data_IF_465665246433
#
_entry.id   IF_465665246433
#
_cell.length_a   1.000
_cell.length_b   1.000
_cell.length_c   1.000
_cell.angle_alpha   90.00
_cell.angle_beta   90.00
_cell.angle_gamma   90.00
#
_symmetry.space_group_name_H-M   'P 1'
#
loop_
_entity.id
_entity.type
_entity.pdbx_description
1 polymer ?
#
# COMPACT_ATOMS: atom_id res chain seq x y z
N UNK A 1 -15.21 5.30 -9.45
CA UNK A 1 -13.68 5.41 -9.48
C UNK A 1 -13.17 4.05 -9.37
N UNK A 2 -12.11 3.57 -9.78
CA UNK A 2 -11.73 2.45 -9.01
C UNK A 2 -10.32 2.20 -8.68
N UNK A 3 -10.41 2.53 -7.25
CA UNK A 3 -9.03 2.89 -6.73
C UNK A 3 -8.64 1.20 -5.43
N UNK A 4 -7.06 1.40 -5.78
CA UNK A 4 -6.06 0.67 -4.90
C UNK A 4 -5.60 1.56 -3.71
N UNK A 5 -5.79 0.85 -2.41
CA UNK A 5 -4.84 1.02 -1.70
C UNK A 5 -3.73 0.23 -0.96
N UNK A 6 -2.48 0.80 -1.08
CA UNK A 6 -1.79 -0.27 -0.55
C UNK A 6 -1.13 1.01 0.61
N UNK A 7 -1.91 1.29 1.36
CA UNK A 7 -1.83 1.66 3.09
C UNK A 7 -2.87 1.62 3.72
N UNK A 8 -3.02 1.19 5.02
CA UNK A 8 -3.97 0.77 6.11
C UNK A 8 -4.60 1.99 5.94
N UNK A 9 -4.38 3.27 6.72
CA UNK A 9 -4.83 4.69 7.12
C UNK A 9 -5.76 5.14 5.61
N UNK A 10 -5.13 5.08 4.60
CA UNK A 10 -5.64 5.64 3.66
C UNK A 10 -7.08 4.48 3.03
N UNK A 11 -6.56 3.16 3.37
CA UNK A 11 -7.82 2.32 2.94
C UNK A 11 -8.93 2.55 4.25
N UNK A 12 -8.70 3.12 5.18
CA UNK A 12 -10.06 3.51 6.41
C UNK A 12 -10.23 4.78 6.03
N UNK A 13 -9.74 5.64 5.72
CA UNK A 13 -10.06 6.80 5.08
C UNK A 13 -10.75 7.04 3.91
N UNK A 14 -10.88 5.78 3.21
CA UNK A 14 -11.49 5.49 1.77
C UNK A 14 -13.03 5.22 2.63
N UNK A 15 -13.18 4.17 3.48
CA UNK A 15 -13.91 3.77 4.10
C UNK A 15 -14.90 4.36 4.77
N UNK A 16 -14.31 5.64 5.86
CA UNK A 16 -14.95 6.85 6.58
C UNK A 16 -15.56 7.75 5.19
N UNK A 17 -15.22 7.99 4.48
CA UNK A 17 -15.54 8.30 3.63
C UNK A 17 -16.74 8.21 2.99
N UNK A 18 -16.91 7.22 2.96
CA UNK A 18 -18.16 6.09 2.46
C UNK A 18 -17.72 5.77 1.03
N UNK A 19 -16.88 5.64 0.31
CA UNK A 19 -16.55 5.37 -0.56
C UNK A 19 -15.57 3.59 -1.23
N UNK A 20 -15.99 3.71 0.16
CA UNK A 20 -15.40 1.49 0.60
C UNK A 20 -15.71 0.67 -1.27
N UNK A 21 -16.90 1.06 -1.31
CA UNK A 21 -17.10 0.59 -2.37
C UNK A 21 -16.31 0.79 -4.13
N UNK A 22 -16.03 1.89 -4.16
CA UNK A 22 -14.67 2.16 -5.04
C UNK A 22 -13.34 1.44 -4.76
N UNK A 23 -13.15 0.52 -3.71
CA UNK A 23 -11.63 0.00 -3.36
C UNK A 23 -11.96 -1.29 -3.80
N UNK A 24 -11.15 -1.21 -4.85
CA UNK A 24 -10.87 -2.57 -6.35
C UNK A 24 -9.60 -3.72 -5.81
N UNK A 25 -8.78 -2.58 -4.55
CA UNK A 25 -7.88 -3.68 -4.06
C UNK A 25 -7.12 -2.96 -3.26
N UNK A 26 -6.25 -3.84 -2.26
CA UNK A 26 -5.90 -3.88 -1.06
C UNK A 26 -4.13 -4.10 -0.56
N UNK A 27 -3.36 -3.71 0.53
CA UNK A 27 -2.46 -4.70 0.70
C UNK A 27 -3.15 -5.43 1.71
N UNK A 28 -2.15 -6.82 1.92
CA UNK A 28 -2.59 -7.71 2.96
C UNK A 28 -2.89 -7.22 4.46
N UNK A 29 -2.27 -6.27 4.85
CA UNK A 29 -2.42 -5.40 5.71
C UNK A 29 -3.41 -4.47 5.83
N UNK A 30 -3.92 -4.37 5.11
CA UNK A 30 -5.20 -3.23 4.96
C UNK A 30 -6.64 -4.58 5.69
N UNK A 31 -7.24 -4.41 6.98
CA UNK A 31 -7.64 -5.48 7.23
C UNK A 31 -8.78 -4.44 8.11
N UNK A 32 -9.29 -3.26 7.78
CA UNK A 32 -10.32 -2.77 8.57
C UNK A 32 -10.81 -1.64 7.62
N UNK A 33 -12.55 -1.48 7.62
CA UNK A 33 -13.27 -2.67 8.41
C UNK A 33 -13.38 -3.46 8.04
N UNK A 34 -13.84 -4.54 8.46
CA UNK A 34 -14.05 -5.78 8.17
C UNK A 34 -14.06 -6.12 7.05
N UNK A 35 -14.76 -5.77 5.84
CA UNK A 35 -15.70 -5.99 4.39
C UNK A 35 -14.34 -5.71 4.18
N UNK A 36 -13.21 -4.93 3.90
CA UNK A 36 -12.24 -5.01 3.00
C UNK A 36 -11.29 -5.76 2.81
N UNK A 37 -11.36 -6.82 3.71
CA UNK A 37 -10.90 -8.56 3.49
C UNK A 37 -11.25 -8.93 2.18
N UNK A 38 -12.77 -8.90 1.77
CA UNK A 38 -12.88 -9.62 0.51
C UNK A 38 -12.48 -8.42 -0.80
N UNK A 39 -11.65 -7.47 -0.65
CA UNK A 39 -10.84 -7.18 -1.78
C UNK A 39 -9.93 -7.91 -1.84
N UNK A 40 -9.44 -8.10 -3.12
CA UNK A 40 -8.05 -8.57 -3.79
C UNK A 40 -6.70 -7.74 -3.01
N UNK A 41 -5.84 -8.61 -2.59
CA UNK A 41 -4.54 -8.31 -2.43
C UNK A 41 -3.56 -8.06 -3.21
N UNK A 42 -3.58 -6.77 -3.55
CA UNK A 42 -2.26 -6.20 -4.57
C UNK A 42 -0.71 -5.76 -4.01
N UNK A 43 -0.41 -6.17 -2.80
CA UNK A 43 0.82 -5.74 -1.69
C UNK A 43 1.31 -6.87 -0.73
N UNK A 44 1.53 -7.54 -0.87
CA UNK A 44 2.74 -8.67 0.10
C UNK A 44 3.62 -7.93 0.86
N UNK A 45 4.06 -8.92 1.86
CA UNK A 45 5.15 -8.82 2.34
C UNK A 45 6.61 -9.55 1.44
N UNK A 46 7.10 -9.77 1.54
CA UNK A 46 8.11 -10.24 0.43
C UNK A 46 8.46 -11.44 1.25
N UNK A 47 9.04 -11.75 2.43
CA UNK A 47 9.43 -12.40 3.64
C UNK A 47 9.22 -12.73 4.90
N UNK A 48 8.19 -11.15 5.73
CA UNK A 48 8.27 -11.58 6.73
C UNK A 48 7.44 -12.29 7.54
N UNK A 49 7.31 -13.25 7.51
CA UNK A 49 6.77 -13.80 8.80
C UNK A 49 6.28 -13.51 10.17
N UNK A 50 5.08 -12.88 10.44
CA UNK A 50 4.72 -12.56 11.71
C UNK A 50 4.86 -12.95 12.81
N UNK A 51 5.14 -14.36 12.88
CA UNK A 51 5.56 -15.69 13.81
C UNK A 51 6.43 -15.68 14.17
N UNK A 52 7.79 -14.93 13.48
CA UNK A 52 8.90 -15.18 13.92
C UNK A 52 9.08 -14.33 14.98
N UNK A 53 10.52 -14.79 15.55
CA UNK A 53 10.99 -14.01 16.65
C UNK A 53 11.60 -12.57 16.77
N UNK A 54 10.88 -11.37 17.17
CA UNK A 54 11.45 -10.13 17.04
C UNK A 54 13.22 -9.96 16.41
N UNK A 55 13.76 -10.68 17.39
CA UNK A 55 15.73 -10.77 16.63
C UNK A 55 15.71 -11.24 15.30
N UNK A 56 14.68 -12.16 14.43
CA UNK A 56 14.89 -12.01 13.49
C UNK A 56 14.30 -11.61 12.48
N UNK A 57 13.07 -10.71 12.96
CA UNK A 57 12.51 -9.79 11.95
C UNK A 57 13.39 -8.55 11.57
N UNK A 58 13.85 -8.36 12.98
CA UNK A 58 15.39 -7.14 12.70
C UNK A 58 16.38 -7.43 12.12
N UNK A 59 16.85 -8.77 11.88
CA UNK A 59 18.15 -9.07 10.98
C UNK A 59 17.40 -9.35 9.46
N UNK A 60 16.32 -9.85 9.46
CA UNK A 60 15.31 -9.63 7.80
C UNK A 60 15.42 -7.89 6.98
N UNK A 61 14.75 -7.13 8.50
CA UNK A 61 14.58 -5.96 8.03
C UNK A 61 16.04 -5.14 7.69
N UNK A 62 17.02 -5.41 8.68
CA UNK A 62 18.29 -4.69 8.78
C UNK A 62 18.94 -5.16 7.47
N UNK A 63 18.69 -6.63 6.99
CA UNK A 63 19.85 -6.44 6.19
C UNK A 63 18.84 -6.51 4.64
N UNK A 64 17.53 -6.27 4.48
CA UNK A 64 16.96 -5.65 3.45
C UNK A 64 17.13 -4.37 3.14
N UNK A 65 17.37 -3.19 4.00
CA UNK A 65 17.87 -2.14 4.06
C UNK A 65 18.94 -2.04 3.68
N UNK A 66 20.18 -2.90 4.06
CA UNK A 66 21.57 -2.74 3.64
C UNK A 66 21.59 -3.08 1.94
N UNK A 67 20.79 -3.85 1.41
CA UNK A 67 20.42 -3.93 -0.09
C UNK A 67 19.47 -3.20 -0.91
N UNK A 68 19.13 -2.29 0.03
CA UNK A 68 17.68 -0.90 -0.76
C UNK A 68 16.79 -2.01 -1.28
N UNK A 69 16.02 -2.90 -0.52
CA UNK A 69 14.98 -3.30 -0.83
C UNK A 69 14.47 -3.20 0.29
N UNK A 70 12.80 -3.00 -0.68
CA UNK A 70 11.84 -2.72 -0.21
C UNK A 70 11.22 -4.17 0.71
N UNK A 71 10.30 -3.90 1.90
CA UNK A 71 9.96 -5.50 2.38
C UNK A 71 8.55 -5.71 1.93
N UNK A 72 7.92 -4.93 0.97
CA UNK A 72 6.82 -5.61 0.55
C UNK A 72 7.07 -5.64 -1.18
N UNK A 73 5.82 -6.10 -1.66
CA UNK A 73 5.94 -6.24 -3.72
C UNK A 73 4.48 -5.94 -3.97
N UNK A 74 4.07 -5.09 -4.89
CA UNK A 74 3.43 -5.03 -5.96
C UNK A 74 2.98 -6.14 -6.64
N UNK A 75 1.61 -6.75 -6.87
CA UNK A 75 0.97 -7.61 -7.59
C UNK A 75 0.85 -7.24 -8.92
N UNK A 76 1.58 -7.16 -9.71
CA UNK A 76 1.75 -6.25 -11.22
C UNK A 76 0.15 -7.37 -12.29
N UNK A 77 0.20 -8.19 -12.06
CA UNK A 77 -1.15 -9.16 -12.53
C UNK A 77 -2.21 -8.61 -12.00
N UNK A 78 -2.36 -8.73 -10.79
CA UNK A 78 -3.92 -7.96 -9.96
C UNK A 78 -3.98 -6.39 -10.72
N UNK A 79 -2.44 -6.01 -10.70
CA UNK A 79 -2.79 -3.94 -10.97
C UNK A 79 -3.29 -4.14 -12.36
N UNK A 80 -2.87 -4.73 -13.40
CA UNK A 80 -3.17 -4.66 -14.95
C UNK A 80 -4.81 -5.29 -14.92
N UNK A 81 -4.81 -6.52 -14.04
CA UNK A 81 -6.79 -6.93 -13.94
C UNK A 81 -7.62 -5.97 -13.42
N UNK A 82 -7.23 -5.22 -12.43
CA UNK A 82 -7.95 -4.35 -11.78
C UNK A 82 -7.74 -2.85 -12.24
N UNK A 83 -7.22 -2.65 -13.18
CA UNK A 83 -7.21 -1.30 -13.78
C UNK A 83 -7.51 -0.18 -13.00
N UNK A 84 -6.65 0.14 -11.82
CA UNK A 84 -7.26 1.32 -11.01
C UNK A 84 -7.42 2.74 -11.16
N UNK A 85 -7.98 3.71 -11.72
CA UNK A 85 -8.20 5.17 -11.84
C UNK A 85 -7.35 5.58 -10.66
N UNK A 86 -7.08 5.33 -9.60
CA UNK A 86 -6.42 6.04 -8.40
C UNK A 86 -5.39 4.90 -7.61
N UNK A 87 -4.44 5.15 -7.14
CA UNK A 87 -3.53 4.23 -6.16
C UNK A 87 -3.07 5.45 -5.14
N UNK A 88 -3.45 4.45 -3.61
CA UNK A 88 -2.87 5.47 -2.29
C UNK A 88 -2.18 4.95 -1.99
N UNK A 89 -1.33 5.27 -1.73
CA UNK A 89 0.14 4.61 -1.00
C UNK A 89 0.96 6.01 0.08
N UNK A 90 1.87 5.39 0.28
CA UNK A 90 2.92 6.66 1.04
C UNK A 90 4.35 6.40 0.80
N UNK A 91 5.13 7.45 0.75
CA UNK A 91 6.46 7.43 1.00
C UNK A 91 7.30 7.99 1.79
N UNK A 92 7.27 7.42 2.93
CA UNK A 92 7.19 7.72 4.60
C UNK A 92 8.75 6.68 4.82
N UNK A 93 9.22 6.15 4.25
CA UNK A 93 10.08 4.98 4.92
C UNK A 93 10.83 3.71 3.60
N UNK A 94 11.83 4.11 2.76
CA UNK A 94 11.87 3.03 1.71
C UNK A 94 12.12 1.94 2.21
N UNK A 95 12.28 1.32 2.99
CA UNK A 95 11.84 -0.10 3.20
C UNK A 95 10.91 -0.70 3.88
N UNK A 96 10.00 -0.13 4.85
CA UNK A 96 8.96 -0.86 5.54
C UNK A 96 7.25 -0.14 4.64
N UNK A 97 7.83 0.15 3.53
CA UNK A 97 6.47 0.46 2.69
C UNK A 97 7.13 0.57 1.00
N UNK A 98 6.19 0.00 0.20
CA UNK A 98 6.57 0.42 -1.24
C UNK A 98 7.06 1.97 -1.56
N UNK A 99 8.12 2.32 -1.92
CA UNK A 99 8.73 3.57 -2.52
C UNK A 99 7.40 4.32 -3.58
N UNK A 100 7.75 5.48 -4.17
CA UNK A 100 6.62 5.93 -5.36
C UNK A 100 7.49 5.39 -6.43
N UNK A 101 8.43 5.57 -6.52
CA UNK A 101 9.27 4.41 -7.52
C UNK A 101 8.78 3.13 -8.01
N UNK A 102 8.89 2.59 -6.94
CA UNK A 102 8.30 1.14 -6.69
C UNK A 102 6.70 0.85 -6.97
N UNK A 103 5.82 1.48 -6.75
CA UNK A 103 4.77 2.23 -7.20
C UNK A 103 4.19 1.90 -8.96
N UNK A 104 5.06 3.48 -8.78
CA UNK A 104 5.31 3.76 -10.60
C UNK A 104 5.86 2.79 -11.51
N UNK A 105 6.71 1.61 -11.45
CA UNK A 105 7.31 0.91 -11.81
C UNK A 105 6.38 -0.10 -11.88
N UNK A 106 5.76 -0.45 -11.25
CA UNK A 106 4.65 -1.42 -11.12
C UNK A 106 3.58 -1.66 -11.95
N UNK A 107 2.69 0.08 -11.82
CA UNK A 107 2.13 0.57 -12.59
C UNK A 107 2.69 0.51 -14.29
N UNK A 108 3.90 0.69 -14.51
CA UNK A 108 4.40 0.95 -16.10
C UNK A 108 3.98 -0.97 -16.38
N UNK A 109 4.49 -1.27 -15.54
CA UNK A 109 4.95 -2.84 -15.87
C UNK A 109 3.41 -3.55 -16.35
N UNK A 110 2.18 -3.10 -15.26
CA UNK A 110 1.06 -3.78 -15.29
C UNK A 110 0.20 -3.04 -16.70
N UNK A 111 1.06 -1.69 -17.14
CA UNK A 111 0.15 -1.11 -18.72
C UNK A 111 -1.08 -0.18 -18.37
N UNK A 112 -0.85 0.50 -16.95
CA UNK A 112 -1.88 0.96 -15.91
C UNK A 112 -1.47 2.26 -15.57
N UNK A 113 -1.88 3.65 -15.87
CA UNK A 113 -1.80 4.72 -15.47
C UNK A 113 -2.88 5.43 -14.79
N UNK A 114 -2.90 5.28 -13.02
CA UNK A 114 -3.75 5.41 -12.38
C UNK A 114 -2.87 7.13 -11.99
N UNK A 115 -4.20 8.28 -11.69
CA UNK A 115 -3.46 8.80 -10.50
C UNK A 115 -2.60 8.16 -8.99
N UNK A 116 -1.54 8.58 -8.90
CA UNK A 116 -0.79 8.05 -7.83
C UNK A 116 -0.70 9.15 -6.42
N UNK A 117 -1.28 8.90 -5.49
CA UNK A 117 -1.47 9.88 -4.17
C UNK A 117 -0.42 9.20 -2.96
N UNK A 118 0.33 9.92 -3.03
CA UNK A 118 1.20 9.40 -1.46
C UNK A 118 1.09 10.40 -0.05
N UNK A 119 0.42 9.60 0.73
CA UNK A 119 0.39 10.24 2.07
C UNK A 119 1.60 10.28 2.81
N UNK A 120 1.98 11.37 2.82
CA UNK A 120 3.52 11.55 3.94
C UNK A 120 3.25 12.42 5.11
N UNK A 121 2.46 12.22 5.89
CA UNK A 121 1.85 12.82 7.04
C UNK A 121 2.86 13.12 7.92
N UNK A 122 3.28 13.90 8.14
CA UNK A 122 4.64 14.02 9.22
C UNK A 122 4.08 14.62 10.67
N UNK A 123 2.84 15.37 10.54
CA UNK A 123 2.27 16.39 11.55
C UNK A 123 0.36 15.50 11.64
N UNK A 124 -0.10 15.89 12.78
CA UNK A 124 -1.37 15.31 12.91
C UNK A 124 -2.48 16.11 12.03
N UNK A 125 -1.65 17.27 11.61
CA UNK A 125 -2.36 18.29 10.79
C UNK A 125 -2.67 17.82 9.34
N UNK A 126 -1.82 16.94 9.26
CA UNK A 126 -1.31 16.62 7.57
C UNK A 126 -1.81 15.61 7.77
N UNK A 127 -2.44 14.64 9.02
CA UNK A 127 -2.96 13.52 8.57
C UNK A 127 -4.79 14.02 8.69
N UNK A 128 -5.28 14.71 9.20
CA UNK A 128 -6.33 15.34 8.71
C UNK A 128 -6.74 15.66 7.40
N UNK A 129 -5.80 16.92 7.08
CA UNK A 129 -5.58 16.96 5.48
C UNK A 129 -5.99 16.02 4.54
N UNK A 130 -5.08 14.70 4.67
CA UNK A 130 -5.59 13.60 4.29
C UNK A 130 -6.64 13.08 3.92
N UNK A 131 -7.37 13.45 4.80
CA UNK A 131 -9.10 13.14 4.79
C UNK A 131 -9.97 14.07 4.04
N UNK A 132 -9.55 15.59 3.71
CA UNK A 132 -10.36 16.58 2.50
C UNK A 132 -9.41 16.60 1.77
N UNK A 133 -8.72 16.03 1.43
CA UNK A 133 -8.27 16.06 -0.09
C UNK A 133 -8.48 15.33 -0.76
#
# INVERSE_FOLDING_TARGET
MRVVSVLPSATEIVFALGRGHELVGRSAECDYPAEVRSRPVVMHPRTLDSLAASGEIDARVTAARARGESLYRLDVDRLRELRPDLLLTQDLCGVCSVTGDEVERACRDAGVHPAIVSLTPRRLEEVWASVET
#
